data_IF_561565112823
#
_entry.id   IF_561565112823
#
_cell.length_a   1.000
_cell.length_b   1.000
_cell.length_c   1.000
_cell.angle_alpha   90.00
_cell.angle_beta   90.00
_cell.angle_gamma   90.00
#
_symmetry.space_group_name_H-M   'P 1'
#
loop_
_entity.id
_entity.type
_entity.pdbx_description
1 polymer ?
#
# COMPACT_ATOMS: atom_id res chain seq x y z
N UNK A 1 -34.59 13.95 18.92
CA UNK A 1 -33.33 13.63 19.36
C UNK A 1 -32.99 12.61 18.90
N UNK A 2 -33.13 11.97 17.86
CA UNK A 2 -32.46 10.16 17.13
C UNK A 2 -31.73 10.32 16.03
N UNK A 3 -30.92 12.01 15.98
CA UNK A 3 -29.65 10.99 14.89
C UNK A 3 -28.58 11.04 16.30
N UNK A 4 -28.37 10.39 16.96
CA UNK A 4 -27.00 9.72 17.87
C UNK A 4 -27.16 8.21 18.00
N UNK A 5 -28.04 7.64 17.76
CA UNK A 5 -28.06 6.14 17.53
C UNK A 5 -27.87 5.52 16.82
N UNK A 6 -27.42 5.57 15.88
CA UNK A 6 -26.78 4.98 14.55
C UNK A 6 -25.15 5.37 14.75
N UNK A 7 -24.65 5.92 15.04
CA UNK A 7 -22.81 6.30 14.81
C UNK A 7 -22.25 5.35 15.54
N UNK A 8 -22.95 4.52 16.63
CA UNK A 8 -22.16 3.63 17.54
C UNK A 8 -21.89 2.47 16.13
N UNK A 9 -23.08 2.24 15.83
CA UNK A 9 -23.07 0.77 14.96
C UNK A 9 -22.09 1.46 13.50
N UNK A 10 -22.35 2.30 12.95
CA UNK A 10 -21.18 2.85 11.94
C UNK A 10 -19.86 2.60 12.51
N UNK A 11 -19.44 3.32 13.47
CA UNK A 11 -18.06 3.09 13.66
C UNK A 11 -17.82 1.16 13.83
N UNK A 12 -18.39 0.76 14.75
CA UNK A 12 -18.44 -0.48 14.67
C UNK A 12 -17.90 -1.79 13.43
N UNK A 13 -19.46 -0.85 12.32
CA UNK A 13 -18.71 -1.40 11.21
C UNK A 13 -17.85 -0.82 9.84
N UNK A 14 -17.56 0.21 10.50
CA UNK A 14 -16.39 0.60 9.94
C UNK A 14 -15.46 0.22 10.35
N UNK A 15 -14.79 -0.11 11.56
CA UNK A 15 -14.17 -0.94 11.98
C UNK A 15 -13.68 -1.91 11.91
N UNK A 16 -14.87 -2.94 11.50
CA UNK A 16 -15.00 -4.03 11.29
C UNK A 16 -14.72 -4.40 9.95
N UNK A 17 -15.02 -3.47 9.08
CA UNK A 17 -14.65 -3.34 7.43
C UNK A 17 -13.44 -3.33 7.03
N UNK A 18 -12.30 -2.82 8.30
CA UNK A 18 -10.84 -1.91 8.09
C UNK A 18 -10.18 -3.54 8.60
N UNK A 19 -10.74 -4.19 9.70
CA UNK A 19 -10.20 -5.26 10.41
C UNK A 19 -9.92 -6.78 9.49
N UNK A 20 -11.11 -6.74 8.73
CA UNK A 20 -11.16 -7.39 7.52
C UNK A 20 -10.61 -7.39 6.34
N UNK A 21 -10.42 -6.33 6.27
CA UNK A 21 -9.47 -5.72 4.96
C UNK A 21 -8.01 -5.89 5.44
N UNK A 22 -7.65 -5.80 6.24
CA UNK A 22 -5.84 -5.69 7.29
C UNK A 22 -6.06 -7.01 6.97
N UNK A 23 -6.99 -8.22 7.30
CA UNK A 23 -6.53 -9.30 8.10
C UNK A 23 -6.72 -9.77 6.81
N UNK A 24 -6.92 -9.94 5.47
CA UNK A 24 -7.06 -10.02 4.55
C UNK A 24 -5.78 -10.12 3.40
N UNK A 25 -5.30 -8.94 3.69
CA UNK A 25 -3.93 -8.09 2.89
C UNK A 25 -3.13 -9.35 2.06
N UNK A 26 -3.23 -10.56 3.16
CA UNK A 26 -1.49 -11.01 2.47
C UNK A 26 -2.75 -12.85 1.80
N UNK A 27 -4.03 -12.65 2.09
CA UNK A 27 -4.56 -13.85 1.71
C UNK A 27 -4.46 -14.24 0.05
N UNK A 28 -3.95 -13.46 -0.56
CA UNK A 28 -4.59 -13.61 -1.96
C UNK A 28 -3.07 -12.86 -2.60
N UNK A 29 -2.78 -13.35 -4.41
CA UNK A 29 -1.97 -12.55 -4.57
C UNK A 29 -2.11 -11.10 -5.61
N UNK A 30 -0.96 -10.54 -5.77
CA UNK A 30 -0.89 -9.38 -6.53
C UNK A 30 -2.19 -9.71 -7.58
N UNK A 31 -3.19 -8.94 -8.23
CA UNK A 31 -4.41 -9.03 -8.54
C UNK A 31 -3.95 -8.67 -10.35
N UNK A 32 -3.07 -7.85 -10.63
CA UNK A 32 -2.55 -7.28 -11.81
C UNK A 32 -1.13 -6.72 -11.78
N UNK A 33 -0.93 -6.26 -13.00
CA UNK A 33 0.17 -5.75 -13.52
C UNK A 33 0.74 -4.45 -12.83
N UNK A 34 -0.53 -3.69 -12.34
CA UNK A 34 0.24 -2.29 -11.86
C UNK A 34 0.33 -2.83 -10.49
N UNK A 35 -0.74 -3.36 -9.66
CA UNK A 35 -0.21 -3.44 -7.95
C UNK A 35 1.40 -4.45 -8.17
N UNK A 36 1.69 -5.61 -8.94
CA UNK A 36 2.99 -5.93 -9.13
C UNK A 36 3.87 -4.98 -9.68
N UNK A 37 3.91 -4.27 -10.41
CA UNK A 37 4.53 -2.94 -10.64
C UNK A 37 5.10 -2.04 -9.82
N UNK A 38 3.81 -1.51 -9.04
CA UNK A 38 4.19 -0.55 -7.76
C UNK A 38 4.82 -1.18 -6.70
N UNK A 39 4.63 -2.18 -6.54
CA UNK A 39 5.58 -3.37 -5.66
C UNK A 39 6.23 -3.29 -5.78
N UNK A 40 6.97 -3.73 -7.25
CA UNK A 40 8.20 -4.03 -7.66
C UNK A 40 9.09 -2.50 -7.20
N UNK A 41 8.64 -1.64 -7.80
CA UNK A 41 9.34 -0.57 -7.74
C UNK A 41 9.64 0.17 -6.62
N UNK A 42 8.62 -0.06 -5.38
CA UNK A 42 8.72 -0.09 -3.96
C UNK A 42 9.96 -0.74 -3.29
N UNK A 43 10.18 -2.19 -3.63
CA UNK A 43 11.05 -3.07 -3.43
C UNK A 43 12.60 -2.84 -3.97
N UNK A 44 12.58 -2.23 -4.96
CA UNK A 44 14.05 -1.50 -5.92
C UNK A 44 14.36 -0.72 -5.29
N UNK A 45 13.51 0.35 -4.73
CA UNK A 45 13.65 1.61 -3.63
C UNK A 45 14.02 1.25 -2.11
N UNK A 46 13.36 0.22 -2.00
CA UNK A 46 14.31 -0.63 -0.98
C UNK A 46 15.35 -1.08 -0.57
N UNK A 47 15.87 -2.06 -1.56
CA UNK A 47 16.98 -2.65 -2.06
C UNK A 47 17.79 -2.06 -2.65
N UNK A 48 17.80 -1.25 -3.07
CA UNK A 48 19.01 -0.05 -4.04
C UNK A 48 19.23 1.14 -2.84
N UNK A 49 18.39 1.28 -2.20
CA UNK A 49 18.62 2.67 -1.11
C UNK A 49 18.70 4.04 -1.73
N UNK A 50 18.19 3.73 -3.17
CA UNK A 50 17.55 4.86 -4.00
C UNK A 50 15.77 5.37 -3.92
N UNK A 51 16.36 6.43 -3.01
CA UNK A 51 14.56 6.53 -2.29
C UNK A 51 14.31 7.82 -3.43
N UNK A 52 14.87 8.13 -4.51
CA UNK A 52 14.92 9.60 -5.20
C UNK A 52 14.33 9.12 -6.61
N UNK A 53 14.84 7.82 -7.49
CA UNK A 53 14.48 7.47 -8.41
C UNK A 53 13.49 6.08 -8.30
N UNK A 54 12.37 6.28 -8.58
CA UNK A 54 11.62 4.52 -8.67
C UNK A 54 12.32 4.21 -9.94
N UNK A 55 12.68 2.81 -10.01
CA UNK A 55 13.23 2.22 -10.71
C UNK A 55 12.11 1.06 -11.28
N UNK A 56 11.64 1.18 -12.44
CA UNK A 56 10.67 -0.09 -13.08
C UNK A 56 11.62 -1.12 -13.63
N UNK A 57 13.29 -0.72 -14.23
CA UNK A 57 13.57 -1.66 -14.69
C UNK A 57 15.16 -1.57 -14.65
N UNK A 58 16.26 -1.69 -14.77
CA UNK A 58 17.72 -1.63 -14.71
C UNK A 58 17.84 -0.23 -15.99
N UNK A 59 18.30 0.47 -15.12
CA UNK A 59 18.69 1.59 -16.14
C UNK A 59 17.33 2.51 -16.57
N UNK A 60 15.82 2.23 -15.80
CA UNK A 60 14.75 2.71 -16.51
C UNK A 60 13.83 3.20 -15.61
N UNK A 61 13.36 4.45 -15.42
CA UNK A 61 12.97 5.03 -13.86
C UNK A 61 11.66 5.17 -14.70
N UNK A 62 10.48 5.25 -13.34
CA UNK A 62 9.55 5.58 -13.37
C UNK A 62 8.79 6.74 -13.26
N UNK A 63 8.85 7.69 -14.14
CA UNK A 63 8.45 9.32 -13.35
C UNK A 63 6.83 9.15 -13.92
N UNK A 64 6.30 8.63 -13.62
CA UNK A 64 4.49 8.22 -13.83
C UNK A 64 3.93 8.73 -12.73
N UNK A 65 4.57 8.69 -11.72
CA UNK A 65 3.95 9.29 -10.07
C UNK A 65 4.91 9.44 -9.35
N UNK A 66 4.53 10.74 -8.36
CA UNK A 66 5.47 11.34 -7.24
C UNK A 66 5.76 9.85 -6.07
N UNK A 67 7.07 10.17 -5.54
CA UNK A 67 7.44 8.85 -4.83
C UNK A 67 7.02 8.94 -3.87
N UNK A 68 5.95 9.59 -3.26
CA UNK A 68 5.30 9.50 -1.67
C UNK A 68 4.78 7.62 -1.66
N UNK A 69 3.99 7.51 -2.81
CA UNK A 69 3.34 6.08 -2.41
C UNK A 69 4.01 5.22 -2.32
N UNK A 70 5.59 4.91 -2.96
CA UNK A 70 6.31 4.19 -3.46
C UNK A 70 7.50 4.21 -1.16
N UNK A 71 7.36 5.32 -1.17
CA UNK A 71 8.36 5.32 0.08
C UNK A 71 6.93 4.83 1.07
N UNK A 72 5.95 5.13 1.09
CA UNK A 72 5.06 4.25 2.05
C UNK A 72 4.96 2.43 2.06
N UNK A 73 5.02 2.42 0.99
CA UNK A 73 5.51 0.71 0.27
C UNK A 73 6.93 0.47 0.89
N UNK A 74 7.98 0.92 0.54
CA UNK A 74 9.10 0.39 0.42
C UNK A 74 9.32 0.64 2.11
N UNK A 75 8.87 1.65 2.61
CA UNK A 75 9.45 1.37 4.26
C UNK A 75 8.13 0.33 4.88
N UNK A 76 7.00 0.10 4.14
CA UNK A 76 6.22 -1.27 4.82
C UNK A 76 7.20 -2.33 4.63
N UNK A 77 7.45 -2.45 3.65
CA UNK A 77 8.63 -3.72 2.95
C UNK A 77 9.67 -3.86 3.82
N UNK A 78 10.48 -3.00 4.13
CA UNK A 78 11.33 -2.52 5.07
C UNK A 78 10.88 -3.33 6.56
N UNK A 79 9.50 -2.51 7.27
CA UNK A 79 9.25 -2.75 8.25
C UNK A 79 8.70 -4.65 8.64
N UNK A 80 7.95 -5.32 7.97
CA UNK A 80 7.25 -6.21 7.82
C UNK A 80 7.65 -7.19 6.89
N UNK A 81 8.79 -7.32 6.00
CA UNK A 81 9.38 -8.26 5.17
C UNK A 81 8.49 -8.50 3.82
#
# INVERSE_FOLDING_TARGET
MRALRGWPLAWFLLALAFAIRLLSLGSYPLMDTTEARYGEVARKMAELGDWITPWYDVGVPFWGKPPLAFWLSAGGQLLLG
#
